data_IF_904624753986
#
_entry.id   IF_904624753986
#
_cell.length_a   1.000
_cell.length_b   1.000
_cell.length_c   1.000
_cell.angle_alpha   90.00
_cell.angle_beta   90.00
_cell.angle_gamma   90.00
#
_symmetry.space_group_name_H-M   'P 1'
#
loop_
_entity.id
_entity.type
_entity.pdbx_description
1 polymer ?
#
# COMPACT_ATOMS: atom_id res chain seq x y z
N UNK A 1 2.87 -22.13 14.27
CA UNK A 1 2.63 -20.88 13.34
C UNK A 1 2.57 -20.87 12.15
N UNK A 2 2.23 -20.77 11.36
CA UNK A 2 2.24 -20.51 10.31
C UNK A 2 3.30 -18.99 10.13
N UNK A 3 4.20 -18.97 9.43
CA UNK A 3 5.20 -17.70 9.49
C UNK A 3 4.00 -16.58 8.64
N UNK A 4 3.81 -15.32 9.34
CA UNK A 4 2.55 -14.57 8.72
C UNK A 4 3.50 -13.57 8.33
N UNK A 5 4.85 -13.30 8.82
CA UNK A 5 5.28 -12.49 7.41
C UNK A 5 6.29 -13.69 6.60
N UNK A 6 6.11 -13.16 5.49
CA UNK A 6 6.45 -14.03 4.41
C UNK A 6 5.88 -13.09 2.89
N UNK A 7 6.67 -13.32 1.94
CA UNK A 7 6.14 -12.48 0.51
C UNK A 7 4.88 -13.00 -0.14
N UNK A 8 4.36 -14.23 0.49
CA UNK A 8 2.83 -14.39 -0.01
C UNK A 8 1.83 -12.91 0.98
N UNK A 9 2.48 -13.20 2.42
CA UNK A 9 1.28 -11.64 2.73
C UNK A 9 2.31 -10.30 2.90
N UNK A 10 3.24 -9.87 1.98
CA UNK A 10 3.58 -8.69 2.09
C UNK A 10 2.96 -7.76 1.83
N UNK A 11 2.04 -7.46 0.96
CA UNK A 11 0.93 -6.46 0.51
C UNK A 11 -0.02 -6.88 1.33
N UNK A 12 -0.15 -7.71 2.21
CA UNK A 12 -1.31 -7.54 2.93
C UNK A 12 -0.89 -6.59 4.48
N UNK A 13 0.86 -6.94 4.74
CA UNK A 13 0.97 -5.91 5.91
C UNK A 13 1.14 -4.98 5.16
N UNK A 14 1.45 -4.50 3.95
CA UNK A 14 1.55 -3.03 3.62
C UNK A 14 0.24 -2.47 3.95
N UNK A 15 -0.91 -3.06 3.15
CA UNK A 15 -2.28 -2.63 3.95
C UNK A 15 -2.61 -2.53 5.24
N UNK A 16 -1.81 -3.61 6.01
CA UNK A 16 -1.63 -3.18 7.65
C UNK A 16 -1.44 -2.43 8.16
N UNK A 17 -0.33 -1.37 7.29
CA UNK A 17 0.73 -0.60 8.12
C UNK A 17 -0.07 0.78 7.39
N UNK A 18 -0.34 0.80 6.38
CA UNK A 18 -1.30 1.87 5.38
C UNK A 18 -2.58 2.17 6.60
N UNK A 19 -2.97 1.15 7.27
CA UNK A 19 -4.53 1.29 7.87
C UNK A 19 -4.18 1.57 9.21
N UNK A 20 -2.64 1.36 9.62
CA UNK A 20 -2.06 2.15 11.30
C UNK A 20 -1.92 3.00 10.71
N UNK A 21 -1.06 3.77 9.92
CA UNK A 21 -0.89 5.00 9.64
C UNK A 21 -2.35 6.08 9.41
N UNK A 22 -2.87 5.88 8.47
CA UNK A 22 -4.13 6.28 8.29
C UNK A 22 -5.10 6.13 9.62
N UNK A 23 -5.00 5.34 10.88
CA UNK A 23 -5.56 5.16 11.75
C UNK A 23 -5.11 6.96 12.65
N UNK A 24 -3.70 6.55 12.49
CA UNK A 24 -3.03 7.41 13.40
C UNK A 24 -3.48 8.89 13.14
N UNK A 25 -3.14 9.29 11.29
CA UNK A 25 -3.93 10.49 10.99
C UNK A 25 -5.40 10.83 11.63
N UNK A 26 -6.55 9.88 11.36
CA UNK A 26 -7.15 10.11 11.91
C UNK A 26 -7.11 10.55 13.50
N UNK A 27 -6.72 9.53 14.10
CA UNK A 27 -6.39 10.58 16.04
C UNK A 27 -5.91 11.34 15.72
N UNK A 28 -4.78 11.96 15.05
CA UNK A 28 -4.34 13.14 15.08
C UNK A 28 -5.12 14.57 14.24
N UNK A 29 -5.99 14.60 13.39
CA UNK A 29 -6.79 15.28 12.93
C UNK A 29 -8.08 15.73 14.05
N UNK A 30 -8.45 14.34 14.29
CA UNK A 30 -9.77 14.65 15.01
C UNK A 30 -9.09 15.19 16.93
N UNK A 31 -8.06 15.21 17.52
CA UNK A 31 -7.56 14.98 18.50
C UNK A 31 -6.90 16.89 18.49
N UNK A 32 -6.00 17.36 17.30
CA UNK A 32 -5.26 18.23 17.34
C UNK A 32 -6.22 19.02 16.17
N UNK A 33 -6.82 18.97 15.13
CA UNK A 33 -7.25 19.22 14.22
C UNK A 33 -8.75 19.82 14.56
N UNK A 34 -9.10 19.72 15.50
CA UNK A 34 -10.80 19.87 15.62
C UNK A 34 -11.79 19.85 14.81
N UNK A 35 -11.08 19.31 13.40
CA UNK A 35 -12.11 19.05 11.78
C UNK A 35 -13.29 18.00 12.42
N UNK A 36 -14.42 17.67 11.75
CA UNK A 36 -15.24 16.33 11.95
C UNK A 36 -15.42 15.81 10.54
N UNK A 37 -15.25 16.37 9.20
CA UNK A 37 -15.42 15.74 8.41
C UNK A 37 -14.32 15.06 7.75
N UNK A 38 -13.04 15.83 7.68
CA UNK A 38 -11.60 15.08 7.15
C UNK A 38 -11.71 14.10 7.76
N UNK A 39 -11.63 13.82 8.98
CA UNK A 39 -11.13 12.57 9.83
C UNK A 39 -12.26 11.43 8.99
N UNK A 40 -13.27 11.71 8.97
CA UNK A 40 -14.53 10.62 8.91
C UNK A 40 -14.90 9.99 7.53
N UNK A 41 -14.22 10.58 6.50
CA UNK A 41 -13.56 10.24 4.96
C UNK A 41 -12.04 9.56 5.07
N UNK A 42 -11.61 9.77 5.58
CA UNK A 42 -10.25 9.57 6.13
C UNK A 42 -10.54 8.03 6.70
N UNK A 43 -11.36 8.08 8.09
CA UNK A 43 -11.15 6.78 8.90
C UNK A 43 -12.15 5.93 7.46
N UNK A 44 -12.84 6.12 6.85
CA UNK A 44 -13.72 5.44 5.70
C UNK A 44 -12.34 4.71 5.16
N UNK A 45 -11.50 5.13 4.75
CA UNK A 45 -10.29 4.75 3.84
C UNK A 45 -9.80 3.59 4.99
N UNK A 46 -9.07 4.09 6.53
CA UNK A 46 -8.70 3.20 7.18
C UNK A 46 -9.16 2.10 7.48
N UNK A 47 -10.54 2.24 7.41
CA UNK A 47 -11.13 0.70 7.75
C UNK A 47 -11.47 -0.02 6.31
N UNK A 48 -11.46 0.30 5.24
CA UNK A 48 -11.48 -0.54 3.78
C UNK A 48 -9.77 -0.73 3.65
N UNK A 49 -8.87 -0.31 4.16
CA UNK A 49 -7.33 -0.63 4.24
C UNK A 49 -7.03 -1.71 5.30
N UNK A 50 -7.87 -1.85 6.71
CA UNK A 50 -7.54 -2.76 7.66
C UNK A 50 -8.67 -3.64 6.96
N UNK A 51 -9.54 -4.20 6.64
CA UNK A 51 -10.40 -4.86 5.85
C UNK A 51 -9.85 -5.80 5.14
N UNK A 52 -8.75 -4.77 3.96
CA UNK A 52 -8.26 -5.63 2.63
C UNK A 52 -7.30 -6.28 3.27
N UNK A 53 -6.44 -5.40 4.67
CA UNK A 53 -5.03 -5.99 5.22
C UNK A 53 -5.65 -7.69 5.91
N UNK A 54 -6.65 -7.65 6.22
CA UNK A 54 -7.59 -8.93 7.58
C UNK A 54 -7.73 -10.08 6.49
N UNK A 55 -8.29 -9.82 5.63
CA UNK A 55 -8.86 -10.71 4.26
C UNK A 55 -7.73 -11.16 3.64
N UNK A 56 -7.11 -10.19 3.27
CA UNK A 56 -5.34 -10.49 2.65
C UNK A 56 -4.94 -11.25 3.01
N UNK A 57 -4.81 -11.50 4.72
CA UNK A 57 -3.91 -11.97 5.66
C UNK A 57 -4.02 -13.51 5.90
N UNK A 58 -5.79 -13.54 5.84
CA UNK A 58 -7.02 -14.94 6.17
C UNK A 58 -6.86 -15.55 4.73
N UNK A 59 -5.94 -15.31 3.66
CA UNK A 59 -5.99 -15.79 2.81
C UNK A 59 -6.94 -15.92 2.05
N UNK A 60 -7.86 -15.10 1.66
CA UNK A 60 -9.03 -14.64 1.01
C UNK A 60 -8.55 -14.45 -0.37
N UNK A 61 -9.09 -15.21 -0.98
CA UNK A 61 -8.97 -15.02 -2.88
C UNK A 61 -8.91 -13.16 -3.72
N UNK A 62 -9.92 -13.22 -3.10
CA UNK A 62 -10.48 -11.51 -3.55
C UNK A 62 -9.78 -10.34 -3.15
N UNK A 63 -9.58 -10.51 -1.99
CA UNK A 63 -8.97 -9.66 -1.31
C UNK A 63 -7.08 -9.26 -1.42
N UNK A 64 -6.39 -10.86 -1.88
CA UNK A 64 -5.35 -11.34 -2.15
C UNK A 64 -5.09 -10.59 -3.65
N UNK A 65 -5.98 -10.58 -4.83
CA UNK A 65 -6.32 -9.94 -5.64
C UNK A 65 -6.39 -8.64 -5.76
N UNK A 66 -7.10 -8.08 -4.74
CA UNK A 66 -7.50 -6.36 -5.02
C UNK A 66 -5.92 -6.06 -4.02
N UNK A 67 -5.80 -6.52 -3.35
CA UNK A 67 -3.94 -5.83 -2.69
C UNK A 67 -3.43 -5.72 -3.57
N UNK A 68 -3.12 -7.46 -4.69
CA UNK A 68 -2.18 -6.60 -5.61
C UNK A 68 -2.69 -5.86 -6.92
N UNK A 69 -3.97 -6.31 -7.24
CA UNK A 69 -3.76 -4.19 -8.04
C UNK A 69 -3.40 -3.05 -7.60
N UNK A 70 -3.78 -3.14 -5.91
CA UNK A 70 -3.13 -2.12 -5.39
C UNK A 70 -1.95 -1.97 -5.21
N UNK A 71 -1.01 -2.60 -5.44
CA UNK A 71 0.70 -2.91 -5.41
C UNK A 71 1.10 -2.49 -7.22
N UNK A 72 0.14 -3.01 -7.61
CA UNK A 72 0.03 -2.84 -9.11
C UNK A 72 0.18 -1.66 -9.55
N UNK A 73 -0.92 -1.00 -9.55
CA UNK A 73 -1.16 0.81 -9.62
C UNK A 73 -0.27 1.50 -8.45
N UNK A 74 0.13 1.09 -7.67
CA UNK A 74 1.09 1.67 -7.07
C UNK A 74 2.55 1.56 -7.85
N UNK A 75 2.95 0.70 -8.00
CA UNK A 75 4.24 0.41 -8.62
C UNK A 75 4.19 1.12 -9.86
N UNK A 76 3.03 1.45 -10.57
CA UNK A 76 2.35 1.83 -12.28
C UNK A 76 2.90 3.54 -11.75
N UNK A 77 2.17 4.37 -10.74
CA UNK A 77 2.09 5.54 -10.09
C UNK A 77 3.84 5.96 -9.64
N UNK A 78 4.91 5.20 -9.41
CA UNK A 78 6.03 5.52 -9.26
C UNK A 78 6.77 5.37 -10.34
N UNK A 79 6.44 4.25 -11.53
CA UNK A 79 7.24 4.68 -12.47
C UNK A 79 6.39 5.92 -13.14
N UNK A 80 5.77 6.27 -13.20
CA UNK A 80 5.34 7.58 -13.92
C UNK A 80 5.83 8.46 -13.21
N UNK A 81 6.04 8.13 -12.18
CA UNK A 81 6.41 9.56 -11.03
C UNK A 81 7.85 10.28 -11.88
N UNK A 82 9.02 9.01 -11.47
CA UNK A 82 10.02 9.08 -11.87
C UNK A 82 10.49 10.33 -12.95
N UNK A 83 9.36 10.07 -14.32
CA UNK A 83 9.92 10.73 -15.81
C UNK A 83 8.71 12.12 -15.17
N UNK A 84 7.43 11.96 -15.30
CA UNK A 84 6.36 13.70 -15.26
C UNK A 84 6.07 13.85 -13.85
N UNK A 85 6.53 13.32 -12.58
CA UNK A 85 6.49 14.28 -11.03
C UNK A 85 7.24 15.50 -10.90
N UNK A 86 5.91 16.44 -11.16
CA UNK A 86 7.18 17.20 -10.60
C UNK A 86 7.26 18.01 -9.50
N UNK A 87 5.96 17.86 -8.54
CA UNK A 87 6.01 17.72 -6.94
C UNK A 87 6.99 16.82 -6.50
N UNK A 88 7.44 16.01 -6.23
CA UNK A 88 7.91 15.03 -6.02
C UNK A 88 9.94 15.29 -6.17
N UNK A 89 10.03 15.69 -7.60
CA UNK A 89 11.41 16.55 -7.81
C UNK A 89 11.58 17.63 -7.20
N UNK A 90 10.65 18.50 -6.82
CA UNK A 90 10.74 19.53 -5.82
C UNK A 90 11.10 19.31 -4.55
N UNK A 91 10.18 18.15 -3.76
CA UNK A 91 10.16 17.75 -2.83
C UNK A 91 12.23 17.22 -1.92
N UNK A 92 12.22 16.09 -3.32
CA UNK A 92 13.00 15.61 -3.01
C UNK A 92 14.53 15.62 -3.33
N UNK A 93 14.62 16.92 -3.74
CA UNK A 93 15.78 17.34 -4.72
C UNK A 93 16.62 16.53 -5.44
N UNK A 94 17.82 16.76 -5.27
CA UNK A 94 19.06 15.80 -6.37
C UNK A 94 18.49 14.06 -5.27
N UNK A 95 17.64 13.81 -4.74
CA UNK A 95 17.68 12.72 -3.92
C UNK A 95 16.50 11.95 -4.84
N UNK A 96 15.59 12.92 -5.79
CA UNK A 96 14.43 12.46 -6.31
C UNK A 96 14.31 11.17 -6.84
N UNK A 97 15.61 11.11 -7.54
CA UNK A 97 15.84 9.95 -8.99
C UNK A 97 16.26 8.44 -7.96
N UNK A 98 16.97 8.45 -7.27
CA UNK A 98 17.44 7.21 -6.12
C UNK A 98 16.06 7.06 -5.24
N UNK A 99 15.79 8.08 -4.78
CA UNK A 99 14.50 7.37 -3.82
C UNK A 99 13.46 6.80 -4.78
N UNK A 100 12.94 7.85 -5.85
CA UNK A 100 11.96 7.27 -6.41
C UNK A 100 12.26 6.17 -7.64
N UNK A 101 13.26 5.97 -7.56
CA UNK A 101 13.94 4.50 -8.58
C UNK A 101 13.58 3.18 -7.31
N UNK A 102 14.42 3.20 -6.60
CA UNK A 102 14.42 2.40 -4.98
C UNK A 102 13.28 2.11 -4.77
N UNK A 103 12.19 3.10 -4.77
CA UNK A 103 10.73 2.61 -4.10
C UNK A 103 9.60 2.05 -5.15
N UNK A 104 10.27 2.07 -6.33
CA UNK A 104 9.70 1.97 -7.57
C UNK A 104 10.24 0.67 -7.89
N UNK A 105 11.12 -0.34 -7.92
CA UNK A 105 11.55 -1.17 -7.40
C UNK A 105 11.03 -2.35 -7.03
N UNK A 106 11.29 -1.62 -5.26
CA UNK A 106 10.78 -2.39 -3.80
C UNK A 106 9.42 -2.68 -3.98
N UNK A 107 8.76 -1.55 -5.02
CA UNK A 107 7.03 -2.14 -5.31
C UNK A 107 6.48 -2.79 -6.65
N UNK A 108 7.98 -3.23 -6.83
CA UNK A 108 7.47 -4.30 -8.40
C UNK A 108 7.65 -5.47 -7.45
N UNK A 109 9.32 -5.68 -6.87
CA UNK A 109 9.64 -6.86 -6.23
C UNK A 109 8.43 -7.55 -5.20
N UNK A 110 7.70 -6.31 -5.05
CA UNK A 110 7.16 -6.72 -3.88
C UNK A 110 5.48 -7.59 -4.46
N UNK A 111 5.11 -7.34 -4.90
CA UNK A 111 3.96 -7.11 -5.94
C UNK A 111 4.45 -8.40 -7.22
N UNK A 112 5.63 -8.37 -7.98
CA UNK A 112 5.24 -9.87 -8.23
C UNK A 112 5.56 -11.01 -7.69
N UNK A 113 6.26 -11.07 -6.38
CA UNK A 113 6.90 -11.77 -5.43
C UNK A 113 5.35 -12.12 -4.89
N UNK A 114 4.36 -11.33 -4.42
CA UNK A 114 3.19 -11.47 -3.91
C UNK A 114 2.31 -12.19 -4.83
N UNK A 115 2.07 -11.97 -5.91
CA UNK A 115 1.75 -12.56 -7.58
C UNK A 115 2.30 -14.16 -7.32
N UNK A 116 3.15 -14.63 -7.46
CA UNK A 116 4.20 -15.86 -7.85
C UNK A 116 3.86 -16.54 -6.47
N UNK A 117 3.83 -16.57 -5.32
CA UNK A 117 3.72 -16.85 -3.61
C UNK A 117 1.82 -17.02 -3.88
N UNK A 118 1.04 -16.06 -4.20
CA UNK A 118 -0.18 -16.37 -4.26
C UNK A 118 -0.81 -17.07 -5.21
N UNK A 119 0.05 -17.37 -6.40
CA UNK A 119 -0.55 -18.19 -7.31
C UNK A 119 -2.20 -17.50 -8.40
N UNK A 120 -2.20 -16.31 -8.39
CA UNK A 120 -2.97 -15.59 -7.88
C UNK A 120 -3.57 -15.48 -9.70
N UNK A 121 -2.82 -16.02 -10.79
CA UNK A 121 -2.90 -15.48 -12.05
C UNK A 121 -2.56 -17.09 -13.10
N UNK A 122 -2.36 -18.20 -12.32
CA UNK A 122 -1.91 -19.77 -12.65
C UNK A 122 -3.54 -20.05 -12.57
N UNK A 123 -3.98 -20.04 -14.25
CA UNK A 123 -4.79 -20.97 -14.62
C UNK A 123 -4.91 -22.18 -13.87
N UNK A 124 -6.03 -22.89 -13.11
CA UNK A 124 -6.07 -24.10 -12.60
C UNK A 124 -6.51 -25.26 -13.91
#
# INVERSE_FOLDING_TARGET
>A
MKKSLSWANSLDWFMALLALVAGLAVLQTFVVGKHYIIPSILLVVTVLLGNLAWYGLTQTNWAKRVNFWCGFLLTAHGLFALFWSKRYREVLGDQFEVICLALTLLFFGLTWMYAKQNRLFVKA
#
